data_IF_417964697168
#
_entry.id   IF_417964697168
#
_cell.length_a   1.000
_cell.length_b   1.000
_cell.length_c   1.000
_cell.angle_alpha   90.00
_cell.angle_beta   90.00
_cell.angle_gamma   90.00
#
_symmetry.space_group_name_H-M   'P 1'
#
loop_
_entity.id
_entity.type
_entity.pdbx_description
1 polymer ?
#
# COMPACT_ATOMS: atom_id res chain seq x y z
N UNK A 1 -3.33 49.91 -37.06
CA UNK A 1 -2.64 48.73 -36.32
C UNK A 1 -3.51 48.44 -35.99
N UNK A 2 -3.82 46.90 -36.03
CA UNK A 2 -5.20 46.18 -35.47
C UNK A 2 -4.82 45.27 -33.95
N UNK A 3 -4.50 46.09 -33.17
CA UNK A 3 -4.72 45.37 -31.89
C UNK A 3 -5.34 43.93 -31.80
N UNK A 4 -5.03 42.89 -32.27
CA UNK A 4 -5.89 41.69 -32.02
C UNK A 4 -5.10 41.09 -30.55
N UNK A 5 -6.31 40.85 -29.99
CA UNK A 5 -5.48 40.40 -28.72
C UNK A 5 -5.18 38.86 -28.94
N UNK A 6 -3.91 38.70 -28.69
CA UNK A 6 -3.46 36.80 -28.85
C UNK A 6 -4.49 36.18 -28.07
N UNK A 7 -5.35 35.12 -28.63
CA UNK A 7 -6.04 34.31 -27.72
C UNK A 7 -5.34 33.58 -27.43
N UNK A 8 -5.55 33.27 -25.95
CA UNK A 8 -4.70 32.00 -25.09
C UNK A 8 -5.12 31.00 -25.80
N UNK A 9 -3.90 30.53 -26.11
CA UNK A 9 -3.60 28.43 -26.77
C UNK A 9 -4.10 28.21 -25.63
N UNK A 10 -5.48 27.21 -25.27
CA UNK A 10 -5.49 26.35 -24.58
C UNK A 10 -4.06 25.16 -25.01
N UNK A 11 -3.70 25.42 -24.03
CA UNK A 11 -2.17 24.38 -23.88
C UNK A 11 -3.18 22.61 -24.14
N UNK A 12 -3.29 22.11 -24.89
CA UNK A 12 -3.68 20.69 -24.57
C UNK A 12 -3.05 20.16 -23.15
N UNK A 13 -4.07 19.96 -22.45
CA UNK A 13 -3.95 19.09 -20.88
C UNK A 13 -3.15 17.92 -21.07
N UNK A 14 -3.02 17.19 -22.80
CA UNK A 14 -2.87 15.67 -22.97
C UNK A 14 -1.25 15.83 -23.21
N UNK A 15 -0.36 16.97 -22.89
CA UNK A 15 1.33 16.70 -23.32
C UNK A 15 2.22 16.46 -21.98
N UNK A 16 1.17 16.77 -21.14
CA UNK A 16 1.67 16.03 -19.80
C UNK A 16 0.62 15.74 -18.96
N UNK A 17 -0.44 14.29 -19.81
CA UNK A 17 -1.00 12.95 -19.03
C UNK A 17 0.19 12.05 -18.95
N UNK A 18 0.39 12.14 -17.72
CA UNK A 18 1.66 11.31 -16.89
C UNK A 18 0.39 10.43 -16.51
N UNK A 19 0.89 9.16 -17.73
CA UNK A 19 0.17 8.05 -16.80
C UNK A 19 0.12 7.80 -15.55
N UNK A 20 0.89 8.01 -14.88
CA UNK A 20 1.30 8.14 -13.32
C UNK A 20 -0.06 8.70 -12.71
N UNK A 21 -0.53 9.94 -12.93
CA UNK A 21 -1.43 10.87 -11.99
C UNK A 21 -2.62 10.05 -11.81
N UNK A 22 -3.05 8.76 -12.93
CA UNK A 22 -4.55 8.43 -12.95
C UNK A 22 -4.25 7.46 -12.04
N UNK A 23 -2.93 7.03 -11.81
CA UNK A 23 -2.40 5.56 -11.10
C UNK A 23 -2.30 5.95 -9.83
N UNK A 24 -2.37 7.06 -9.06
CA UNK A 24 -2.12 7.48 -7.86
C UNK A 24 -3.66 7.67 -7.27
N UNK A 25 -4.45 7.74 -7.98
CA UNK A 25 -6.38 7.00 -7.37
C UNK A 25 -6.07 6.08 -7.26
N UNK A 26 -5.79 4.88 -8.07
CA UNK A 26 -6.00 3.40 -7.93
C UNK A 26 -5.29 3.12 -6.68
N UNK A 27 -5.72 2.54 -5.59
CA UNK A 27 -5.40 2.18 -4.42
C UNK A 27 -5.26 0.00 -5.15
N UNK A 28 -4.57 0.01 -5.35
CA UNK A 28 -4.32 -1.56 -5.46
C UNK A 28 -3.75 -2.58 -4.40
N UNK A 29 -4.72 -3.28 -3.75
CA UNK A 29 -4.17 -4.32 -2.98
C UNK A 29 -3.18 -5.62 -3.28
N UNK A 30 -2.26 -6.22 -2.50
CA UNK A 30 -1.45 -6.50 -3.06
C UNK A 30 -2.34 -7.98 -3.09
N UNK A 31 -2.32 -9.47 -4.23
CA UNK A 31 -2.78 -10.78 -4.11
C UNK A 31 -2.69 -11.67 -2.92
N UNK A 32 -1.95 -11.13 -2.15
CA UNK A 32 -1.31 -11.61 -0.58
C UNK A 32 -1.23 -10.76 0.33
N UNK A 33 -2.03 -11.21 1.68
CA UNK A 33 -1.71 -10.20 2.92
C UNK A 33 -1.56 -10.75 3.72
N UNK A 34 -0.72 -10.44 5.14
CA UNK A 34 -0.34 -11.48 5.91
C UNK A 34 -0.76 -10.77 7.08
N UNK A 35 -1.78 -12.15 7.64
CA UNK A 35 -3.05 -11.46 9.08
C UNK A 35 -2.50 -12.36 9.95
N UNK A 36 -3.43 -11.81 10.90
CA UNK A 36 -3.00 -12.86 12.37
C UNK A 36 -4.55 -13.68 12.34
N UNK A 37 -4.80 -14.70 12.39
CA UNK A 37 -6.02 -15.52 13.03
C UNK A 37 -6.60 -14.53 13.89
N UNK A 38 -7.75 -14.35 13.73
CA UNK A 38 -9.05 -13.97 14.41
C UNK A 38 -9.09 -14.62 16.18
N UNK A 39 -8.77 -16.10 15.83
CA UNK A 39 -9.42 -17.18 16.73
C UNK A 39 -7.94 -17.79 17.90
N UNK A 40 -6.80 -17.85 17.19
CA UNK A 40 -5.44 -18.16 17.66
C UNK A 40 -4.56 -17.07 17.47
N UNK A 41 -4.73 -16.22 16.94
CA UNK A 41 -3.61 -15.00 16.67
C UNK A 41 -2.39 -15.63 15.91
N UNK A 42 -2.66 -16.82 15.45
CA UNK A 42 -1.58 -17.08 14.28
C UNK A 42 -1.13 -16.20 13.29
N UNK A 43 -0.60 -16.16 12.89
CA UNK A 43 -0.09 -16.28 11.27
C UNK A 43 -0.50 -17.24 10.12
N UNK A 44 -1.21 -16.31 9.42
CA UNK A 44 -1.81 -16.71 8.12
C UNK A 44 -1.82 -16.01 6.81
N UNK A 45 -2.00 -16.89 5.86
CA UNK A 45 -1.89 -16.16 4.63
C UNK A 45 -3.47 -15.78 3.87
N UNK A 46 -3.36 -14.60 3.62
CA UNK A 46 -5.07 -14.10 3.17
C UNK A 46 -5.26 -13.62 1.60
N UNK A 47 -6.17 -14.37 0.91
CA UNK A 47 -6.28 -13.70 -0.45
C UNK A 47 -7.14 -12.37 -0.36
N UNK A 48 -6.98 -11.57 -0.42
CA UNK A 48 -7.92 -10.39 -0.71
C UNK A 48 -8.96 -10.50 -1.94
N UNK A 49 -10.41 -10.06 -1.77
CA UNK A 49 -11.15 -10.14 -3.01
C UNK A 49 -10.61 -8.96 -4.03
N UNK A 50 -10.77 -9.26 -5.01
CA UNK A 50 -10.26 -7.95 -5.82
C UNK A 50 -10.93 -6.96 -5.86
N UNK A 51 -10.68 -5.26 -5.73
CA UNK A 51 -11.43 -4.21 -5.40
C UNK A 51 -11.54 -3.21 -6.79
N UNK A 52 -12.81 -3.46 -6.90
CA UNK A 52 -13.22 -3.02 -8.61
C UNK A 52 -12.42 -1.13 -8.41
N UNK A 53 -11.71 -1.38 -9.63
CA UNK A 53 -11.02 0.07 -10.13
C UNK A 53 -11.79 1.14 -10.80
N UNK A 54 -12.69 0.63 -11.55
CA UNK A 54 -13.77 1.72 -12.25
C UNK A 54 -15.12 1.40 -11.92
N UNK A 55 -15.37 2.36 -11.95
CA UNK A 55 -17.39 2.69 -11.86
C UNK A 55 -17.67 3.14 -13.20
N UNK A 56 -18.54 2.66 -14.10
CA UNK A 56 -19.34 3.02 -15.42
C UNK A 56 -20.11 4.59 -14.76
N UNK A 57 -19.81 5.70 -15.18
CA UNK A 57 -20.42 6.58 -14.70
C UNK A 57 -21.64 6.82 -15.99
N UNK A 58 -23.24 6.33 -15.81
CA UNK A 58 -24.38 6.22 -16.63
C UNK A 58 -24.66 7.64 -17.23
N UNK A 59 -24.09 8.51 -16.97
CA UNK A 59 -24.30 10.35 -16.88
C UNK A 59 -23.48 10.47 -18.11
N UNK A 60 -22.15 10.49 -17.76
CA UNK A 60 -20.91 11.37 -18.64
C UNK A 60 -20.72 10.10 -19.94
N UNK A 61 -21.15 8.52 -19.78
CA UNK A 61 -20.90 7.52 -20.32
C UNK A 61 -18.98 7.61 -20.44
N UNK A 62 -18.60 7.60 -19.43
CA UNK A 62 -17.30 7.28 -18.99
C UNK A 62 -17.10 6.37 -17.82
N UNK A 63 -15.67 6.02 -17.32
CA UNK A 63 -15.35 5.31 -16.71
C UNK A 63 -14.31 6.21 -15.43
N UNK A 64 -15.38 6.28 -14.23
CA UNK A 64 -14.72 6.99 -13.12
C UNK A 64 -13.60 5.80 -12.60
N UNK A 65 -12.50 6.53 -12.33
CA UNK A 65 -11.73 5.68 -11.34
C UNK A 65 -11.95 5.67 -9.89
N UNK A 66 -12.43 4.53 -9.35
CA UNK A 66 -12.48 4.38 -8.00
C UNK A 66 -10.84 4.62 -6.89
N UNK A 67 -11.61 5.50 -5.83
CA UNK A 67 -10.20 5.36 -4.81
C UNK A 67 -10.31 4.03 -4.05
N UNK A 68 -9.34 2.81 -4.31
CA UNK A 68 -9.91 2.10 -3.35
C UNK A 68 -9.77 2.21 -2.14
N UNK A 69 -10.05 1.06 -1.23
CA UNK A 69 -10.24 1.28 -0.03
C UNK A 69 -9.01 0.89 0.86
N UNK A 70 -8.16 1.40 1.63
CA UNK A 70 -6.75 1.01 2.62
C UNK A 70 -6.97 0.58 4.18
N UNK A 71 -7.54 0.39 4.39
CA UNK A 71 -8.55 0.17 5.28
C UNK A 71 -9.88 -0.19 5.47
N UNK A 72 -10.87 -1.00 6.43
CA UNK A 72 -11.92 -1.53 6.61
C UNK A 72 -11.89 -3.02 6.74
N UNK A 73 -13.39 -3.73 6.62
CA UNK A 73 -13.51 -4.46 6.17
C UNK A 73 -13.16 -5.24 4.93
N UNK A 74 -12.00 -6.02 4.73
CA UNK A 74 -11.90 -6.97 3.82
C UNK A 74 -11.99 -8.24 3.27
N UNK A 75 -13.40 -7.91 2.31
CA UNK A 75 -13.64 -9.41 1.72
C UNK A 75 -12.08 -10.46 1.39
N UNK A 76 -12.52 -11.65 0.91
CA UNK A 76 -11.52 -12.19 0.62
C UNK A 76 -11.40 -14.14 1.16
N UNK A 77 -10.12 -14.59 1.62
CA UNK A 77 -10.58 -15.83 1.99
C UNK A 77 -9.16 -16.18 2.37
N UNK A 78 -8.80 -16.65 3.82
CA UNK A 78 -7.61 -17.26 4.54
C UNK A 78 -8.01 -18.85 5.32
N UNK A 79 -7.04 -19.44 5.60
CA UNK A 79 -6.76 -21.07 6.83
C UNK A 79 -6.20 -20.52 7.40
N UNK A 80 -6.56 -20.32 8.58
CA UNK A 80 -5.25 -20.85 9.60
C UNK A 80 -4.81 -22.08 9.78
N UNK A 81 -3.31 -22.41 9.36
CA UNK A 81 -3.02 -23.70 9.25
C UNK A 81 -3.11 -24.27 10.83
N UNK A 82 -3.22 -23.51 11.94
CA UNK A 82 -2.92 -24.09 13.02
C UNK A 82 -4.30 -24.54 13.84
N UNK A 83 -5.19 -23.57 14.23
CA UNK A 83 -6.91 -24.30 14.47
C UNK A 83 -7.83 -24.26 13.45
N UNK A 84 -7.40 -24.32 12.05
CA UNK A 84 -8.40 -24.85 10.66
C UNK A 84 -9.58 -23.76 10.66
N UNK A 85 -9.20 -22.49 11.09
CA UNK A 85 -10.54 -21.68 10.98
C UNK A 85 -10.22 -20.42 9.22
N UNK A 86 -11.52 -20.94 9.00
CA UNK A 86 -11.47 -20.27 7.62
C UNK A 86 -11.98 -19.22 7.92
N UNK A 87 -11.35 -17.49 7.20
CA UNK A 87 -12.19 -16.53 7.04
C UNK A 87 -12.13 -16.05 6.32
N UNK A 88 -13.63 -15.44 5.70
CA UNK A 88 -14.65 -14.78 4.47
C UNK A 88 -13.82 -13.50 3.92
N UNK A 89 -13.50 -13.09 5.88
CA UNK A 89 -13.15 -11.44 5.59
C UNK A 89 -11.56 -11.15 6.93
N UNK A 90 -11.38 -10.43 7.05
CA UNK A 90 -10.64 -9.78 7.84
C UNK A 90 -10.52 -8.40 7.89
N UNK A 91 -10.42 -7.93 9.60
CA UNK A 91 -10.78 -6.29 9.53
C UNK A 91 -9.16 -5.56 9.21
N UNK A 92 -8.95 -4.92 8.64
CA UNK A 92 -7.53 -4.47 8.64
C UNK A 92 -7.51 -2.45 9.13
N UNK A 93 -6.54 -1.87 9.55
CA UNK A 93 -5.30 -2.47 10.09
C UNK A 93 -4.60 -3.41 11.04
N UNK A 94 -6.35 -3.87 11.83
CA UNK A 94 -5.97 -4.58 13.17
C UNK A 94 -5.86 -5.72 12.99
N UNK A 95 -6.08 -6.48 12.36
CA UNK A 95 -5.68 -8.15 11.93
C UNK A 95 -4.73 -8.27 11.02
N UNK A 96 -3.71 -7.04 11.07
CA UNK A 96 -2.21 -6.81 10.42
C UNK A 96 -1.19 -7.71 10.97
N UNK A 97 -0.42 -8.60 10.86
CA UNK A 97 0.77 -9.34 11.33
C UNK A 97 1.54 -8.37 11.37
N UNK A 98 2.21 -7.94 10.44
CA UNK A 98 2.85 -6.51 10.67
C UNK A 98 2.59 -5.36 10.77
N UNK A 99 2.55 -5.31 12.03
CA UNK A 99 2.44 -3.67 12.94
C UNK A 99 3.07 -3.20 13.77
N UNK A 100 3.81 -1.87 13.42
CA UNK A 100 4.87 -1.07 14.68
C UNK A 100 4.39 0.16 15.01
N UNK A 101 3.68 -0.01 16.31
CA UNK A 101 3.30 1.43 16.91
C UNK A 101 4.68 1.97 17.61
N UNK A 102 4.45 3.29 16.99
CA UNK A 102 5.07 4.87 17.63
C UNK A 102 4.01 5.61 17.98
N UNK A 103 4.76 6.63 18.78
CA UNK A 103 3.52 7.67 19.31
C UNK A 103 3.41 8.55 18.56
N UNK A 104 3.44 8.59 17.03
CA UNK A 104 2.89 9.59 16.00
C UNK A 104 1.87 8.60 15.63
N UNK A 105 1.64 7.17 15.68
CA UNK A 105 0.38 6.38 14.87
C UNK A 105 0.92 4.72 15.06
N UNK A 106 0.16 4.06 14.15
CA UNK A 106 0.60 2.51 13.74
C UNK A 106 1.40 2.88 12.47
N UNK A 107 3.02 2.22 12.39
CA UNK A 107 2.91 1.76 10.35
C UNK A 107 2.27 0.10 10.45
N UNK A 108 2.03 -0.28 9.50
CA UNK A 108 1.46 -1.71 8.75
C UNK A 108 2.23 -1.61 7.75
N UNK A 109 2.20 -3.09 7.16
CA UNK A 109 2.65 -3.66 6.00
C UNK A 109 1.67 -4.45 5.46
N UNK A 110 1.33 -4.64 4.34
CA UNK A 110 0.41 -5.46 3.91
C UNK A 110 1.13 -7.27 3.85
N UNK A 111 2.44 -7.40 3.82
CA UNK A 111 2.98 -8.26 3.52
C UNK A 111 4.73 -8.26 3.76
N UNK A 112 6.00 -9.23 4.13
CA UNK A 112 7.18 -9.04 4.49
C UNK A 112 7.70 -8.56 2.82
N UNK A 113 7.62 -8.43 1.89
CA UNK A 113 7.79 -7.49 0.40
C UNK A 113 7.83 -6.28 0.77
N UNK A 114 6.74 -5.68 0.94
CA UNK A 114 6.43 -4.53 1.38
C UNK A 114 7.13 -4.17 2.64
N UNK A 115 7.59 -4.98 3.45
CA UNK A 115 7.90 -4.44 5.09
C UNK A 115 9.88 -4.83 4.42
N UNK A 116 10.15 -5.23 3.88
CA UNK A 116 11.63 -4.77 2.97
C UNK A 116 11.92 -3.94 2.18
N UNK A 117 10.65 -3.31 1.49
CA UNK A 117 10.61 -1.81 0.79
C UNK A 117 10.58 -0.63 2.11
N UNK A 118 9.84 -0.79 2.52
CA UNK A 118 9.82 -0.02 4.04
C UNK A 118 10.94 -0.17 4.70
N UNK A 119 11.56 -0.95 5.18
CA UNK A 119 13.20 -1.00 6.05
C UNK A 119 14.12 -0.15 5.56
N UNK A 120 14.16 -0.50 3.89
CA UNK A 120 15.56 0.29 3.16
C UNK A 120 14.53 1.72 2.91
N UNK A 121 14.21 2.17 3.10
CA UNK A 121 13.21 3.60 3.20
C UNK A 121 13.44 4.09 4.28
N UNK A 122 13.20 3.80 5.58
CA UNK A 122 13.64 3.94 7.02
C UNK A 122 14.99 4.23 7.46
N UNK A 123 15.78 3.26 6.80
CA UNK A 123 17.09 3.08 6.94
C UNK A 123 17.49 3.93 6.07
N UNK A 124 17.15 4.91 5.06
CA UNK A 124 18.34 5.56 4.06
C UNK A 124 18.68 5.07 3.23
N UNK A 125 18.80 3.11 3.14
CA UNK A 125 19.26 2.82 1.86
C UNK A 125 19.03 2.71 0.45
N UNK A 126 19.20 3.36 -0.14
CA UNK A 126 18.80 4.28 -1.30
C UNK A 126 19.36 3.15 -2.54
N UNK A 127 19.96 2.12 -2.42
CA UNK A 127 20.41 1.23 -3.16
C UNK A 127 19.71 -0.24 -3.24
N UNK A 128 19.60 -0.40 -1.88
CA UNK A 128 19.01 -1.61 -1.75
C UNK A 128 16.93 -1.24 -1.85
N UNK A 129 16.65 -0.38 -1.75
CA UNK A 129 15.33 0.63 -2.07
C UNK A 129 15.01 0.39 -3.60
N UNK A 130 16.44 0.89 -4.11
CA UNK A 130 15.93 1.53 -5.72
C UNK A 130 15.58 -0.35 -6.51
N UNK A 131 17.12 -1.28 -5.92
CA UNK A 131 16.81 -2.65 -6.84
C UNK A 131 15.90 -2.88 -6.21
N UNK A 132 14.95 -3.12 -5.11
CA UNK A 132 13.36 -3.61 -5.17
C UNK A 132 12.43 -2.82 -5.43
N UNK A 133 12.59 -1.69 -5.97
CA UNK A 133 11.68 -1.13 -6.89
C UNK A 133 11.35 -1.22 -8.02
N UNK A 134 13.01 -1.93 -8.76
CA UNK A 134 12.69 -1.93 -10.36
C UNK A 134 12.40 -3.54 -10.44
N UNK A 135 11.85 -4.04 -9.27
CA UNK A 135 11.99 -5.45 -9.67
C UNK A 135 10.26 -5.45 -9.40
N UNK A 136 9.83 -4.41 -8.71
CA UNK A 136 8.22 -4.45 -8.33
C UNK A 136 7.49 -2.91 -8.12
N UNK A 137 7.15 -2.37 -9.55
CA UNK A 137 6.33 -1.01 -9.27
C UNK A 137 5.18 -0.79 -8.34
N UNK A 138 4.50 -2.07 -8.23
CA UNK A 138 3.61 -1.90 -6.86
C UNK A 138 4.21 -1.46 -5.79
N UNK A 139 5.22 -1.74 -5.20
CA UNK A 139 5.98 -1.23 -4.34
C UNK A 139 6.48 0.32 -3.93
N UNK A 140 6.26 0.72 -5.01
CA UNK A 140 6.83 2.11 -5.34
C UNK A 140 5.48 2.84 -4.55
N UNK A 141 3.92 2.39 -5.10
CA UNK A 141 2.75 3.31 -4.79
C UNK A 141 3.11 2.90 -3.34
N UNK A 142 3.15 1.91 -2.41
CA UNK A 142 3.34 1.99 -1.23
C UNK A 142 3.90 2.48 -0.28
N UNK A 143 5.84 3.09 -0.65
CA UNK A 143 6.77 3.31 -0.64
C UNK A 143 5.92 4.66 -0.17
N UNK A 144 5.90 5.12 -1.31
CA UNK A 144 5.35 6.52 -1.47
C UNK A 144 4.69 6.82 -1.01
N UNK A 145 3.71 6.27 0.13
CA UNK A 145 2.41 6.75 0.86
C UNK A 145 2.57 6.47 2.31
N UNK A 146 3.70 6.14 2.82
CA UNK A 146 4.50 5.42 3.65
C UNK A 146 4.24 6.71 4.39
N UNK A 147 3.68 7.23 6.11
CA UNK A 147 3.70 8.32 6.36
C UNK A 147 4.51 8.87 7.28
N UNK A 148 4.49 10.01 7.13
CA UNK A 148 6.21 11.11 7.32
C UNK A 148 6.46 10.49 8.37
N UNK A 149 5.92 10.04 9.84
CA UNK A 149 6.32 9.84 11.05
C UNK A 149 7.61 8.49 10.83
N UNK A 150 7.33 7.50 10.13
CA UNK A 150 7.97 6.56 9.57
C UNK A 150 9.59 6.82 9.58
N UNK A 151 9.49 8.13 8.87
CA UNK A 151 10.87 8.32 8.53
C UNK A 151 11.55 9.34 8.98
N UNK A 152 10.90 9.48 10.32
CA UNK A 152 11.81 10.64 10.90
C UNK A 152 12.75 10.15 11.95
N UNK A 153 13.64 10.94 12.07
CA UNK A 153 15.25 10.40 12.60
C UNK A 153 15.07 9.54 14.08
N UNK A 154 13.62 10.44 15.30
CA UNK A 154 13.58 9.88 16.03
C UNK A 154 12.90 8.97 16.14
N UNK A 155 12.59 8.02 15.31
CA UNK A 155 11.81 7.16 15.15
C UNK A 155 12.23 5.74 14.43
N UNK A 156 13.19 6.00 14.14
CA UNK A 156 14.11 5.59 12.59
C UNK A 156 14.43 3.90 13.65
N UNK A 157 15.18 4.20 14.82
CA UNK A 157 15.74 3.27 15.31
C UNK A 157 14.53 2.25 16.04
N UNK A 158 13.49 2.76 16.93
CA UNK A 158 12.75 1.51 16.94
C UNK A 158 12.01 1.40 15.93
N UNK A 159 11.95 1.51 14.98
CA UNK A 159 10.99 1.30 13.89
C UNK A 159 11.91 -0.05 12.90
N UNK A 160 13.26 0.40 12.83
CA UNK A 160 13.90 -0.54 12.49
C UNK A 160 14.21 -1.74 13.36
N UNK A 161 14.35 -1.62 14.58
CA UNK A 161 14.74 -3.10 15.51
C UNK A 161 13.10 -3.47 14.99
N UNK A 162 12.01 -2.58 15.41
CA UNK A 162 10.52 -4.32 15.40
C UNK A 162 10.36 -4.40 14.20
N UNK A 163 11.09 -3.90 12.33
CA UNK A 163 10.98 -4.74 11.41
C UNK A 163 12.21 -6.12 11.76
N UNK A 164 13.37 -5.98 12.03
CA UNK A 164 14.15 -6.72 12.33
C UNK A 164 13.96 -7.77 12.81
N UNK A 165 13.28 -7.37 14.20
CA UNK A 165 12.49 -8.85 14.98
C UNK A 165 11.55 -9.47 14.59
N UNK A 166 10.48 -9.05 13.25
CA UNK A 166 9.67 -9.09 12.42
C UNK A 166 10.28 -10.40 11.03
N UNK A 167 11.41 -9.86 10.98
CA UNK A 167 11.98 -10.58 9.84
C UNK A 167 12.77 -11.45 10.28
N UNK A 168 13.55 -11.55 11.52
CA UNK A 168 14.26 -12.84 12.18
C UNK A 168 12.76 -14.01 12.46
N UNK A 169 11.82 -13.54 13.07
CA UNK A 169 10.66 -14.37 13.41
C UNK A 169 10.00 -15.08 12.34
N UNK A 170 10.20 -14.98 11.08
CA UNK A 170 9.98 -15.63 10.01
C UNK A 170 10.48 -16.58 9.28
N UNK A 171 12.45 -16.60 9.70
CA UNK A 171 13.13 -17.42 9.23
C UNK A 171 13.05 -18.73 10.49
N UNK A 172 12.36 -18.95 11.65
CA UNK A 172 12.01 -19.57 12.31
C UNK A 172 11.05 -20.17 11.96
#
# INVERSE_FOLDING_TARGET
>A
MSDTPIAQRHRSIRRFWNPVESRYRMYERPPIIEVLCDRCGHPLVFHPAPIPTHCHDSESGTNEVLRGEVGGIIAGRGACGNCGSVSGSTQWPEAARIKISVPEGILWSWNTEQLLAIRALVAGDKVSLRRLLLTDWRLARVVGRIPKFATLKRNRVRILRSIDTLLRARID
#
